data_IF_189246058074
#
_entry.id   IF_189246058074
#
_cell.length_a   1.000
_cell.length_b   1.000
_cell.length_c   1.000
_cell.angle_alpha   90.00
_cell.angle_beta   90.00
_cell.angle_gamma   90.00
#
_symmetry.space_group_name_H-M   'P 1'
#
loop_
_entity.id
_entity.type
_entity.pdbx_description
1 polymer ?
#
# COMPACT_ATOMS: atom_id res chain seq x y z
N UNK A 1 -25.40 3.00 -13.06
CA UNK A 1 -24.41 3.58 -11.97
C UNK A 1 -24.04 2.44 -10.77
N UNK A 2 -23.03 2.80 -9.95
CA UNK A 2 -22.58 1.12 -9.48
C UNK A 2 -21.30 1.40 -8.67
N UNK A 3 -21.64 2.46 -7.48
CA UNK A 3 -20.35 2.67 -6.71
C UNK A 3 -20.67 1.05 -5.85
N UNK A 4 -19.52 0.84 -5.44
CA UNK A 4 -18.67 -0.24 -4.80
C UNK A 4 -18.52 -0.36 -3.33
N UNK A 5 -17.85 0.90 -3.34
CA UNK A 5 -17.32 1.24 -1.95
C UNK A 5 -18.37 2.22 -1.40
N UNK A 6 -19.01 2.20 -0.33
CA UNK A 6 -19.71 2.81 1.08
C UNK A 6 -18.93 3.14 2.66
N UNK A 7 -18.83 4.25 2.43
CA UNK A 7 -18.89 4.65 3.94
C UNK A 7 -20.03 5.27 4.59
N UNK A 8 -19.86 4.66 5.65
CA UNK A 8 -21.26 4.99 6.72
C UNK A 8 -20.27 6.19 7.96
N UNK A 9 -21.03 7.15 7.66
CA UNK A 9 -20.62 8.15 8.25
C UNK A 9 -19.10 8.57 8.02
N UNK A 10 -19.07 9.89 8.68
CA UNK A 10 -16.95 10.69 8.41
C UNK A 10 -16.55 11.19 9.87
N UNK A 11 -16.06 11.31 10.22
CA UNK A 11 -14.96 11.86 11.53
C UNK A 11 -16.14 11.78 13.36
N UNK A 12 -17.58 11.10 12.78
CA UNK A 12 -18.45 11.00 13.73
C UNK A 12 -17.95 10.66 15.73
N UNK A 13 -17.12 10.32 15.43
CA UNK A 13 -16.19 10.71 17.18
C UNK A 13 -16.20 12.13 17.68
N UNK A 14 -15.48 12.97 16.04
CA UNK A 14 -15.20 14.14 16.94
C UNK A 14 -16.50 14.96 17.24
N UNK A 15 -16.49 16.06 17.79
CA UNK A 15 -17.17 16.88 18.20
C UNK A 15 -17.46 18.30 17.52
N UNK A 16 -16.50 18.27 16.50
CA UNK A 16 -17.21 19.01 15.13
C UNK A 16 -18.07 18.55 13.88
N UNK A 17 -18.19 17.24 13.76
CA UNK A 17 -19.18 16.50 13.39
C UNK A 17 -20.59 17.07 13.49
N UNK A 18 -21.38 16.95 12.62
CA UNK A 18 -22.67 17.37 13.11
C UNK A 18 -23.36 16.05 13.23
N UNK A 19 -23.83 15.61 14.33
CA UNK A 19 -23.91 14.20 14.65
C UNK A 19 -23.10 13.20 15.13
N UNK A 20 -22.15 13.76 15.48
CA UNK A 20 -20.97 12.71 16.70
C UNK A 20 -21.57 12.04 17.44
N UNK A 21 -20.55 11.04 18.17
CA UNK A 21 -21.89 10.36 19.17
C UNK A 21 -21.10 9.31 19.60
N UNK A 22 -21.11 8.77 20.14
CA UNK A 22 -20.19 7.53 20.89
C UNK A 22 -19.82 6.02 20.16
N UNK A 23 -18.48 5.94 20.23
CA UNK A 23 -18.38 4.76 19.57
C UNK A 23 -19.62 3.17 19.88
N UNK A 24 -20.49 2.64 20.57
CA UNK A 24 -21.73 2.13 21.00
C UNK A 24 -22.89 2.42 20.24
N UNK A 25 -23.26 3.55 20.23
CA UNK A 25 -24.12 4.20 19.55
C UNK A 25 -23.76 4.15 18.13
N UNK A 26 -22.71 4.60 17.77
CA UNK A 26 -22.33 4.11 16.05
C UNK A 26 -22.18 2.91 15.26
N UNK A 27 -21.94 2.00 16.58
CA UNK A 27 -21.79 0.26 16.48
C UNK A 27 -22.87 -0.27 16.23
N UNK A 28 -23.77 0.09 16.66
CA UNK A 28 -25.65 0.03 16.67
C UNK A 28 -26.03 0.49 15.14
N UNK A 29 -25.72 1.61 15.02
CA UNK A 29 -26.17 2.51 13.74
C UNK A 29 -25.90 1.92 12.28
N UNK A 30 -24.34 1.61 12.63
CA UNK A 30 -23.18 0.71 11.16
C UNK A 30 -24.09 -0.79 11.50
N UNK A 31 -24.31 -1.25 12.24
CA UNK A 31 -24.97 -2.63 12.01
C UNK A 31 -26.42 -2.58 10.91
N UNK A 32 -27.16 -1.68 11.61
CA UNK A 32 -28.35 -1.65 10.76
C UNK A 32 -28.30 -1.09 9.59
N UNK A 33 -27.09 -0.04 9.02
CA UNK A 33 -27.01 0.33 7.57
C UNK A 33 -26.18 -0.90 6.73
N UNK A 34 -25.69 -1.49 7.48
CA UNK A 34 -24.60 -2.32 6.91
C UNK A 34 -25.80 -3.85 6.17
N UNK A 35 -26.40 -4.08 7.19
CA UNK A 35 -27.64 -4.72 7.08
C UNK A 35 -28.90 -4.64 6.23
N UNK A 36 -29.01 -3.26 5.98
CA UNK A 36 -30.27 -3.32 5.27
C UNK A 36 -29.50 -2.60 3.64
N UNK A 37 -28.11 -1.93 3.87
CA UNK A 37 -27.47 -1.96 2.47
C UNK A 37 -27.00 -3.25 1.29
N UNK A 38 -26.78 -4.32 2.09
CA UNK A 38 -26.49 -5.66 1.85
C UNK A 38 -27.58 -6.47 1.30
N UNK A 39 -28.80 -5.98 2.26
CA UNK A 39 -30.00 -7.04 1.34
C UNK A 39 -30.30 -6.77 -0.02
N UNK A 40 -29.95 -5.24 -0.29
CA UNK A 40 -30.47 -4.49 -1.26
C UNK A 40 -29.07 -5.18 -2.64
N UNK A 41 -27.78 -4.93 -1.89
CA UNK A 41 -26.79 -5.36 -2.72
C UNK A 41 -25.95 -5.84 -2.20
N UNK A 42 -25.77 -6.89 -2.21
CA UNK A 42 -24.49 -8.12 -1.44
C UNK A 42 -23.27 -7.88 -2.24
N UNK A 43 -22.91 -7.16 -3.24
CA UNK A 43 -22.00 -7.24 -3.80
C UNK A 43 -20.83 -5.79 -3.29
N UNK A 44 -21.80 -4.51 -2.85
CA UNK A 44 -21.09 -3.33 -2.37
C UNK A 44 -20.04 -4.28 -1.28
N UNK A 45 -19.09 -2.69 -0.94
CA UNK A 45 -18.30 -2.96 0.02
C UNK A 45 -18.61 -1.54 1.06
N UNK A 46 -18.81 -1.97 2.58
CA UNK A 46 -19.27 -1.07 3.71
C UNK A 46 -18.35 -0.59 4.48
N UNK A 47 -17.60 0.36 4.66
CA UNK A 47 -16.44 0.73 5.41
C UNK A 47 -17.21 0.97 6.86
N UNK A 48 -16.45 0.93 7.82
CA UNK A 48 -16.67 1.64 9.31
C UNK A 48 -15.77 2.43 9.79
N UNK A 49 -16.08 4.00 10.56
CA UNK A 49 -15.02 4.67 10.97
C UNK A 49 -14.46 4.26 11.97
N UNK A 50 -13.10 4.40 12.30
CA UNK A 50 -12.24 4.52 13.24
C UNK A 50 -11.35 4.80 13.49
N UNK A 51 -10.99 5.13 15.01
CA UNK A 51 -9.89 6.05 15.18
C UNK A 51 -8.55 5.23 15.50
N UNK A 52 -7.41 5.67 15.07
CA UNK A 52 -5.88 5.03 15.82
C UNK A 52 -5.98 5.79 16.61
N UNK A 53 -5.25 4.64 18.23
CA UNK A 53 -5.82 4.91 19.51
C UNK A 53 -4.19 5.60 20.23
N UNK A 54 -3.86 5.87 18.89
CA UNK A 54 -2.61 6.95 19.25
C UNK A 54 -3.43 8.49 19.21
N UNK A 55 -4.72 8.71 18.66
CA UNK A 55 -5.29 9.53 18.91
C UNK A 55 -5.80 9.64 20.48
N UNK A 56 -5.55 10.25 21.63
CA UNK A 56 -5.61 10.06 22.98
C UNK A 56 -7.27 10.43 23.52
N UNK A 57 -7.91 11.49 22.23
CA UNK A 57 -9.24 11.91 22.91
C UNK A 57 -10.11 11.03 22.51
N UNK A 58 -10.15 9.52 21.87
CA UNK A 58 -10.93 8.85 21.13
C UNK A 58 -11.06 7.61 20.73
N UNK A 59 -10.21 7.11 22.43
CA UNK A 59 -9.41 5.88 22.11
C UNK A 59 -10.74 4.33 22.48
N UNK A 60 -11.44 5.19 23.20
CA UNK A 60 -13.08 3.91 23.69
C UNK A 60 -13.91 4.05 22.01
N UNK A 61 -13.88 4.89 21.21
CA UNK A 61 -14.67 4.82 19.79
C UNK A 61 -14.48 3.63 19.62
N UNK A 62 -13.57 3.54 18.55
CA UNK A 62 -13.13 2.42 17.84
C UNK A 62 -13.64 0.87 18.26
N UNK A 63 -12.91 0.89 19.84
CA UNK A 63 -12.90 -0.16 20.77
C UNK A 63 -14.53 -0.73 20.87
N UNK A 64 -15.23 0.42 20.98
CA UNK A 64 -16.94 0.22 21.13
C UNK A 64 -17.45 -0.11 20.14
N UNK A 65 -17.24 0.29 18.62
CA UNK A 65 -17.78 0.12 17.58
C UNK A 65 -17.62 -1.10 17.03
N UNK A 66 -15.98 -1.49 16.71
CA UNK A 66 -16.29 -2.76 16.36
C UNK A 66 -16.52 -4.10 17.36
N UNK A 67 -16.80 -3.69 18.41
CA UNK A 67 -17.03 -4.74 19.60
C UNK A 67 -18.41 -5.09 19.37
N UNK A 68 -19.14 -3.65 19.41
CA UNK A 68 -20.88 -3.86 19.42
C UNK A 68 -21.10 -4.26 17.88
N UNK A 69 -20.34 -3.96 16.35
CA UNK A 69 -20.67 -4.87 14.93
C UNK A 69 -20.51 -6.24 15.50
N UNK A 70 -18.81 -6.65 16.01
CA UNK A 70 -18.65 -8.10 16.64
C UNK A 70 -19.85 -8.71 16.83
N UNK A 71 -20.47 -8.32 17.97
CA UNK A 71 -21.05 -8.64 19.20
C UNK A 71 -22.90 -8.86 18.21
N UNK A 72 -23.13 -8.03 16.93
CA UNK A 72 -23.86 -8.00 16.27
C UNK A 72 -24.18 -8.89 15.25
N UNK A 73 -22.70 -9.62 15.14
CA UNK A 73 -22.71 -10.55 13.64
C UNK A 73 -22.63 -9.75 12.69
N UNK A 74 -21.66 -8.74 12.86
CA UNK A 74 -21.46 -7.80 11.42
C UNK A 74 -19.49 -7.24 11.50
N UNK A 75 -19.34 -7.57 10.47
CA UNK A 75 -17.67 -7.55 9.79
C UNK A 75 -18.02 -6.55 8.80
N UNK A 76 -17.82 -5.27 9.60
CA UNK A 76 -17.17 -4.11 8.26
C UNK A 76 -16.54 -4.79 7.29
N UNK A 77 -16.25 -4.53 5.75
CA UNK A 77 -15.46 -4.59 4.66
C UNK A 77 -14.16 -4.35 4.68
N UNK A 78 -13.90 -2.72 4.94
CA UNK A 78 -12.84 -1.92 5.37
C UNK A 78 -13.05 -1.33 6.16
N UNK A 79 -12.14 -0.71 6.82
CA UNK A 79 -12.25 0.51 7.95
C UNK A 79 -11.92 1.87 7.38
N UNK A 80 -12.45 3.02 7.53
CA UNK A 80 -12.29 4.31 7.16
C UNK A 80 -11.56 4.55 7.98
N UNK A 81 -9.98 5.25 7.99
CA UNK A 81 -9.27 6.01 8.95
C UNK A 81 -8.35 7.41 8.38
N UNK A 82 -8.81 7.85 9.33
CA UNK A 82 -8.31 9.76 9.04
C UNK A 82 -6.82 9.31 9.76
N UNK A 83 -5.94 10.38 9.22
CA UNK A 83 -4.66 10.62 9.14
C UNK A 83 -4.53 11.80 9.21
N UNK A 84 -3.82 12.67 10.09
CA UNK A 84 -2.94 13.96 10.13
C UNK A 84 -2.22 14.44 10.71
N UNK A 85 -0.99 14.96 10.62
CA UNK A 85 0.15 15.17 11.56
C UNK A 85 -0.55 15.86 12.41
N UNK A 86 -1.24 15.54 14.30
CA UNK A 86 -2.20 16.19 14.93
C UNK A 86 -1.08 17.03 15.80
N UNK A 87 -1.29 18.42 16.22
CA UNK A 87 -1.63 19.18 17.62
C UNK A 87 -0.29 19.33 17.72
N UNK A 88 0.62 19.65 16.95
CA UNK A 88 1.97 20.58 17.59
C UNK A 88 2.15 21.52 16.63
N UNK A 89 1.30 21.75 15.19
CA UNK A 89 1.66 22.84 14.76
C UNK A 89 0.78 24.09 14.55
N UNK A 90 0.80 24.23 15.63
CA UNK A 90 0.11 25.72 16.05
C UNK A 90 1.43 26.92 15.68
N UNK A 91 1.11 27.43 14.56
CA UNK A 91 2.39 28.59 14.29
C UNK A 91 3.35 27.85 12.87
N UNK A 92 3.46 28.57 12.47
CA UNK A 92 4.62 28.56 10.75
C UNK A 92 5.73 28.25 11.28
N UNK A 93 5.89 28.49 12.56
CA UNK A 93 7.87 28.21 12.81
C UNK A 93 7.88 27.07 13.30
N UNK A 94 8.89 26.83 12.03
CA UNK A 94 9.77 25.92 12.12
C UNK A 94 9.47 24.64 13.10
N UNK A 95 8.27 23.73 12.31
CA UNK A 95 8.68 21.86 12.52
C UNK A 95 9.55 21.95 11.74
N UNK A 96 11.00 21.51 11.82
CA UNK A 96 11.76 20.94 10.54
C UNK A 96 11.34 19.95 10.39
N UNK A 97 11.38 20.11 8.87
CA UNK A 97 11.15 18.94 7.64
C UNK A 97 11.27 17.27 7.97
N UNK A 98 12.20 17.22 8.88
CA UNK A 98 11.87 15.80 9.55
C UNK A 98 11.33 15.34 10.52
N UNK A 99 10.30 16.19 11.04
CA UNK A 99 8.85 15.73 11.77
C UNK A 99 8.25 15.47 10.57
N UNK A 100 7.81 16.00 9.78
CA UNK A 100 6.51 16.20 8.45
C UNK A 100 7.02 14.54 8.07
N UNK A 101 8.45 14.78 7.29
CA UNK A 101 8.69 13.93 5.93
C UNK A 101 9.72 13.00 6.68
N UNK A 102 9.93 13.16 7.42
CA UNK A 102 10.90 11.82 8.92
C UNK A 102 10.12 10.39 9.90
N UNK A 103 9.70 11.82 10.67
CA UNK A 103 9.08 11.01 11.76
C UNK A 103 7.39 10.65 11.94
N UNK A 104 7.30 11.50 10.85
CA UNK A 104 5.69 11.49 10.93
C UNK A 104 5.42 10.15 9.74
N UNK A 105 6.29 9.88 8.87
CA UNK A 105 6.66 8.66 7.75
C UNK A 105 6.94 8.12 8.74
N UNK A 106 7.54 7.56 9.93
CA UNK A 106 7.67 6.69 10.68
C UNK A 106 6.56 6.42 11.39
N UNK A 107 5.73 6.44 11.87
CA UNK A 107 4.54 6.92 12.57
C UNK A 107 3.57 5.92 11.39
N UNK A 108 3.68 6.27 10.61
CA UNK A 108 2.49 5.27 9.50
C UNK A 108 2.78 3.98 9.74
N UNK A 109 3.70 3.31 10.02
CA UNK A 109 3.95 1.70 10.23
C UNK A 109 3.32 1.56 11.73
N UNK A 110 3.81 2.34 12.51
CA UNK A 110 3.13 2.00 14.20
C UNK A 110 0.98 2.25 13.46
N UNK A 111 0.53 3.57 13.33
CA UNK A 111 -1.06 3.85 12.80
C UNK A 111 -1.23 2.23 12.24
N UNK A 112 -1.03 2.42 11.29
CA UNK A 112 -1.63 0.98 10.65
C UNK A 112 -1.31 -0.25 11.14
N UNK A 113 -0.16 -0.83 11.70
CA UNK A 113 0.01 -1.52 12.56
C UNK A 113 -0.87 -2.01 13.86
N UNK A 114 -1.10 -0.76 14.34
CA UNK A 114 -2.55 -0.14 15.57
C UNK A 114 -3.52 -0.59 14.90
N UNK A 115 -3.97 0.05 14.68
CA UNK A 115 -5.18 -0.20 13.29
C UNK A 115 -5.60 -1.80 12.52
N UNK A 116 -4.51 -2.66 12.51
CA UNK A 116 -4.86 -3.93 12.33
C UNK A 116 -4.62 -4.82 13.49
N UNK A 117 -4.14 -4.67 14.62
CA UNK A 117 -4.52 -4.86 16.01
C UNK A 117 -5.85 -4.77 16.38
N UNK A 118 -6.42 -4.00 16.32
CA UNK A 118 -7.31 -3.46 16.70
C UNK A 118 -8.74 -3.96 16.28
N UNK A 119 -8.67 -4.07 14.57
CA UNK A 119 -9.21 -4.87 13.98
C UNK A 119 -9.22 -6.59 14.43
N UNK A 120 -7.82 -7.09 14.79
CA UNK A 120 -7.68 -8.42 15.15
C UNK A 120 -8.06 -8.84 16.41
N UNK A 121 -7.91 -7.68 17.02
CA UNK A 121 -8.63 -7.74 18.80
C UNK A 121 -10.13 -7.77 18.79
N UNK A 122 -11.40 -6.71 18.42
CA UNK A 122 -11.90 -6.69 18.41
C UNK A 122 -13.02 -7.43 17.35
N UNK A 123 -12.87 -7.48 16.10
CA UNK A 123 -13.40 -8.36 14.97
C UNK A 123 -13.10 -9.65 15.32
N UNK A 124 -12.37 -10.39 16.12
CA UNK A 124 -11.63 -11.74 16.15
C UNK A 124 -10.82 -11.81 15.42
N UNK A 125 -9.68 -12.84 16.13
CA UNK A 125 -8.49 -13.49 14.95
C UNK A 125 -9.07 -13.80 13.40
N UNK A 126 -10.29 -14.93 13.35
CA UNK A 126 -10.68 -15.35 12.23
C UNK A 126 -11.01 -14.58 10.80
N UNK A 127 -11.13 -13.09 11.11
CA UNK A 127 -11.45 -11.64 10.51
C UNK A 127 -10.39 -11.28 10.05
N UNK A 128 -9.54 -11.27 10.64
CA UNK A 128 -8.11 -11.31 10.33
C UNK A 128 -8.03 -11.17 9.04
N UNK A 129 -7.29 -10.14 7.92
CA UNK A 129 -6.62 -10.11 6.78
C UNK A 129 -8.42 -10.54 5.31
N UNK A 130 -9.33 -10.50 6.20
CA UNK A 130 -10.78 -10.12 5.64
C UNK A 130 -11.07 -8.91 5.18
N UNK A 131 -11.08 -7.34 6.50
CA UNK A 131 -11.10 -6.22 6.51
C UNK A 131 -9.93 -6.01 5.51
N UNK A 132 -10.27 -4.73 4.82
CA UNK A 132 -9.58 -4.19 4.07
C UNK A 132 -9.24 -2.77 5.29
N UNK A 133 -8.26 -1.72 4.67
CA UNK A 133 -8.20 -0.84 5.19
C UNK A 133 -7.98 0.56 4.27
N UNK A 134 -8.45 1.15 4.54
CA UNK A 134 -8.75 2.76 3.83
C UNK A 134 -8.56 3.97 5.00
N UNK A 135 -7.78 4.42 4.26
CA UNK A 135 -6.91 5.80 4.42
C UNK A 135 -7.60 7.09 4.15
N UNK A 136 -8.68 7.21 4.15
CA UNK A 136 -9.93 8.06 3.05
C UNK A 136 -9.54 9.45 3.20
N UNK A 137 -8.78 9.83 4.23
CA UNK A 137 -8.59 11.05 4.69
C UNK A 137 -6.71 11.30 5.38
N UNK A 138 -6.37 12.04 4.70
CA UNK A 138 -4.88 12.11 5.29
C UNK A 138 -4.17 13.32 4.40
N UNK A 139 -3.35 14.13 5.28
CA UNK A 139 -2.72 15.06 4.63
C UNK A 139 -1.66 15.45 5.15
N UNK A 140 -0.86 16.76 4.61
CA UNK A 140 0.26 16.97 5.83
C UNK A 140 -0.23 18.51 6.66
N UNK A 141 -1.09 18.69 6.06
CA UNK A 141 -1.89 19.82 6.76
C UNK A 141 -3.73 19.64 6.79
N UNK A 142 -3.94 20.02 8.17
CA UNK A 142 -4.98 20.02 8.33
C UNK A 142 -6.31 20.90 7.95
N UNK A 143 -5.74 22.14 8.20
CA UNK A 143 -6.25 23.34 7.94
C UNK A 143 -6.72 24.11 6.72
N UNK A 144 -6.71 23.40 5.54
CA UNK A 144 -6.45 24.07 4.27
C UNK A 144 -5.70 25.42 4.09
N UNK A 145 -4.52 25.21 4.91
CA UNK A 145 -2.85 26.37 4.23
C UNK A 145 -2.55 26.35 3.36
N UNK A 146 -1.59 26.91 3.48
CA UNK A 146 -0.99 27.10 1.81
C UNK A 146 -0.09 26.02 1.75
N UNK A 147 0.52 25.56 2.48
CA UNK A 147 0.91 23.87 2.42
C UNK A 147 0.57 22.95 1.99
N UNK A 148 -1.05 23.02 1.47
CA UNK A 148 -1.20 21.99 0.84
C UNK A 148 -0.82 21.66 -0.40
N UNK A 149 -0.61 22.73 -0.90
CA UNK A 149 -0.51 23.21 -2.34
C UNK A 149 1.53 23.13 -2.45
N UNK A 150 2.05 22.81 -1.51
CA UNK A 150 3.39 23.66 -1.80
C UNK A 150 4.10 21.82 -1.49
N UNK A 151 5.45 22.26 -1.86
CA UNK A 151 6.41 21.19 -2.28
C UNK A 151 6.62 19.94 -0.83
N UNK A 152 6.88 20.58 0.31
CA UNK A 152 6.37 19.68 1.36
C UNK A 152 5.80 18.52 1.43
N UNK A 153 3.99 19.36 1.04
CA UNK A 153 3.22 17.84 0.88
C UNK A 153 3.30 17.24 -0.12
N UNK A 154 3.81 17.66 -1.45
CA UNK A 154 4.00 16.40 -2.43
C UNK A 154 4.76 15.39 -2.46
N UNK A 155 5.98 16.09 -0.79
CA UNK A 155 7.15 14.64 -0.86
C UNK A 155 6.49 14.19 0.65
N UNK A 156 5.64 14.50 1.05
CA UNK A 156 4.54 13.81 2.46
C UNK A 156 3.52 12.94 2.11
N UNK A 157 3.20 13.31 0.81
CA UNK A 157 2.00 12.47 0.21
C UNK A 157 2.51 11.10 -0.40
N UNK A 158 3.46 11.26 -0.91
CA UNK A 158 4.19 10.61 -1.71
C UNK A 158 5.30 9.55 -1.13
N UNK A 159 5.73 9.94 0.10
CA UNK A 159 5.65 9.02 1.10
C UNK A 159 4.86 8.27 1.56
N UNK A 160 3.96 8.60 2.14
CA UNK A 160 3.05 8.43 3.17
C UNK A 160 1.82 7.06 1.80
N UNK A 161 1.82 7.70 0.89
CA UNK A 161 1.31 6.73 -0.06
C UNK A 161 1.84 5.16 -0.46
N UNK A 162 3.24 5.70 -0.03
CA UNK A 162 4.18 4.32 -0.41
C UNK A 162 4.60 3.56 1.47
N UNK A 163 4.30 3.95 1.95
CA UNK A 163 4.39 3.32 3.04
C UNK A 163 2.62 2.81 3.75
N UNK A 164 2.05 3.33 3.19
CA UNK A 164 0.80 3.00 2.69
C UNK A 164 0.50 1.69 2.24
N UNK A 165 1.13 1.52 0.74
CA UNK A 165 1.73 0.16 -0.22
C UNK A 165 2.38 -0.74 0.32
N UNK A 166 2.76 -0.33 0.97
CA UNK A 166 4.66 -1.33 1.43
C UNK A 166 3.55 -2.20 3.03
N UNK A 167 2.60 -1.27 3.50
CA UNK A 167 1.80 -1.79 4.68
C UNK A 167 0.63 -2.58 4.37
N UNK A 168 0.41 -2.86 3.27
CA UNK A 168 -0.85 -3.14 2.52
C UNK A 168 -2.37 -2.50 2.77
N UNK A 169 -2.00 -1.43 3.04
CA UNK A 169 -3.66 -0.37 2.93
C UNK A 169 -4.16 -0.66 1.34
N UNK A 170 -5.52 -1.01 1.58
CA UNK A 170 -6.33 -1.17 0.11
C UNK A 170 -6.38 0.16 -0.56
N UNK A 171 -6.76 1.43 0.04
CA UNK A 171 -7.03 3.03 -0.66
C UNK A 171 -6.39 4.23 0.36
N UNK A 172 -6.08 4.93 -0.71
CA UNK A 172 -5.55 5.92 0.34
C UNK A 172 -6.41 7.49 -0.30
N UNK A 173 -6.49 8.62 0.24
CA UNK A 173 -7.12 9.67 -0.30
C UNK A 173 -6.75 10.58 0.19
N UNK A 174 -5.48 11.82 -0.49
CA UNK A 174 -5.23 12.55 0.10
C UNK A 174 -6.65 13.98 0.41
N UNK A 175 -6.27 14.02 1.34
CA UNK A 175 -7.86 15.49 1.75
C UNK A 175 -6.98 16.44 1.30
N UNK A 176 -7.94 17.23 0.58
CA UNK A 176 -7.62 18.58 0.15
C UNK A 176 -9.11 19.47 -0.52
N UNK A 177 -9.31 20.70 -0.19
CA UNK A 177 -10.41 21.45 -0.78
C UNK A 177 -9.76 22.19 -2.42
N UNK A 178 -8.81 22.01 -2.87
CA UNK A 178 -8.63 22.01 -4.32
C UNK A 178 -7.92 21.35 -5.74
N UNK A 179 -7.25 19.67 -4.89
CA UNK A 179 -6.91 18.99 -6.04
C UNK A 179 -7.32 18.76 -7.00
N UNK A 180 -6.66 18.02 -8.19
CA UNK A 180 -7.20 17.95 -9.54
C UNK A 180 -7.63 18.87 -10.04
N UNK A 181 -7.91 20.56 -10.24
CA UNK A 181 -7.84 21.32 -10.76
C UNK A 181 -7.26 22.40 -11.36
N UNK A 182 -6.45 22.51 -10.52
CA UNK A 182 -5.19 23.64 -10.57
C UNK A 182 -3.25 22.95 -11.34
N UNK A 183 -3.77 22.56 -12.45
CA UNK A 183 -2.42 22.57 -13.16
C UNK A 183 -0.94 23.29 -12.56
N UNK A 184 -0.01 22.46 -12.36
CA UNK A 184 0.96 22.93 -11.76
C UNK A 184 1.46 23.02 -10.45
N UNK A 185 0.29 23.12 -9.40
CA UNK A 185 0.68 22.54 -8.18
C UNK A 185 2.10 21.55 -7.82
N UNK A 186 2.58 21.71 -7.13
CA UNK A 186 3.85 20.44 -6.93
C UNK A 186 2.63 18.95 -6.37
N UNK A 187 1.66 19.19 -5.47
CA UNK A 187 1.08 17.67 -5.26
C UNK A 187 0.45 17.17 -6.31
N UNK A 188 -0.07 18.17 -7.13
CA UNK A 188 -0.96 17.67 -8.42
C UNK A 188 0.09 16.12 -9.27
N UNK A 189 1.16 16.77 -9.06
CA UNK A 189 1.95 15.81 -9.26
C UNK A 189 2.19 14.26 -9.23
N UNK A 190 1.97 14.40 -8.14
CA UNK A 190 1.99 13.10 -7.14
C UNK A 190 1.44 11.74 -8.01
N UNK A 191 -0.06 11.95 -7.74
CA UNK A 191 -0.83 11.03 -9.15
C UNK A 191 -0.18 10.65 -10.04
N UNK A 192 0.05 11.36 -11.07
CA UNK A 192 0.48 10.93 -12.60
C UNK A 192 1.98 10.41 -12.52
N UNK A 193 3.04 11.00 -11.80
CA UNK A 193 4.31 10.16 -11.27
C UNK A 193 4.07 8.83 -11.08
N UNK A 194 3.47 8.28 -9.90
CA UNK A 194 3.10 6.91 -9.50
C UNK A 194 2.31 6.00 -10.56
N UNK A 195 1.00 6.96 -11.54
CA UNK A 195 0.81 6.18 -12.37
C UNK A 195 1.62 5.94 -13.28
N UNK A 196 2.44 6.74 -13.94
CA UNK A 196 2.99 6.49 -15.39
C UNK A 196 4.60 6.32 -14.85
N UNK A 197 5.33 6.21 -14.05
CA UNK A 197 6.68 6.20 -14.03
C UNK A 197 6.56 5.04 -12.41
N UNK A 198 5.80 4.73 -11.99
CA UNK A 198 5.64 3.63 -10.89
C UNK A 198 5.34 2.52 -10.85
N UNK A 199 5.80 0.84 -10.42
CA UNK A 199 5.41 -0.07 -10.62
C UNK A 199 4.15 -0.56 -10.05
N UNK A 200 3.89 -1.47 -10.00
CA UNK A 200 2.56 -1.60 -9.67
C UNK A 200 2.47 -2.52 -8.55
N UNK A 201 3.30 -3.89 -8.52
CA UNK A 201 4.14 -5.30 -7.48
C UNK A 201 5.10 -4.58 -6.52
N UNK A 202 5.19 -3.88 -5.66
CA UNK A 202 5.70 -3.42 -4.28
C UNK A 202 6.35 -4.75 -4.12
N UNK A 203 7.76 -4.61 -4.07
CA UNK A 203 9.24 -5.61 -3.59
C UNK A 203 9.82 -5.24 -2.46
N UNK A 204 10.44 -5.96 -1.59
CA UNK A 204 10.97 -5.61 -0.64
C UNK A 204 12.11 -4.94 -0.41
N UNK A 205 11.85 -4.12 -0.19
CA UNK A 205 13.32 -2.79 -0.01
C UNK A 205 13.74 -2.91 1.49
N UNK A 206 15.43 -3.01 1.74
CA UNK A 206 16.15 -2.74 2.97
C UNK A 206 16.69 -1.38 2.98
N UNK A 207 16.68 -0.14 3.95
CA UNK A 207 17.94 0.83 3.39
C UNK A 207 19.10 0.45 5.04
N UNK A 208 20.07 0.34 4.28
CA UNK A 208 21.56 0.40 5.39
C UNK A 208 21.20 1.91 6.22
N UNK A 209 21.23 1.78 7.50
CA UNK A 209 20.71 2.62 8.81
C UNK A 209 21.51 4.27 8.97
N UNK A 210 22.81 3.94 7.97
CA UNK A 210 23.77 5.64 8.16
C UNK A 210 22.49 6.70 7.81
N UNK A 211 22.10 6.48 6.96
CA UNK A 211 21.05 8.15 6.78
C UNK A 211 19.48 8.17 7.13
N UNK A 212 19.16 8.66 7.91
CA UNK A 212 17.59 8.82 8.36
C UNK A 212 16.98 9.98 7.72
N UNK A 213 17.28 10.32 7.05
CA UNK A 213 16.93 11.76 5.93
C UNK A 213 16.84 10.69 4.62
N UNK A 214 16.81 9.53 3.84
CA UNK A 214 16.68 9.35 2.71
C UNK A 214 15.62 7.75 2.89
N UNK A 215 15.18 8.17 2.04
CA UNK A 215 13.96 6.70 2.17
C UNK A 215 13.49 6.45 0.72
N UNK A 216 13.28 4.95 0.31
CA UNK A 216 13.02 4.13 -0.65
C UNK A 216 12.41 3.34 -0.68
N UNK A 217 11.80 2.84 -1.68
CA UNK A 217 10.76 1.97 -2.01
C UNK A 217 10.56 1.69 -3.46
N UNK A 218 10.29 -0.17 -3.62
CA UNK A 218 10.96 -0.03 -5.19
C UNK A 218 9.23 -0.91 -5.10
N UNK A 219 8.97 -0.91 -6.83
CA UNK A 219 8.44 -2.20 -7.22
C UNK A 219 8.69 -2.73 -8.68
N UNK A 220 7.93 -3.65 -9.18
CA UNK A 220 7.78 -3.93 -10.80
C UNK A 220 6.54 -3.57 -11.66
N UNK A 221 6.98 -2.78 -12.62
CA UNK A 221 5.86 -2.46 -13.88
C UNK A 221 5.28 -3.95 -14.11
N UNK A 222 4.43 -3.20 -15.30
CA UNK A 222 3.57 -5.23 -15.64
C UNK A 222 4.59 -5.46 -16.61
N UNK A 223 5.96 -4.87 -17.31
CA UNK A 223 6.62 -5.39 -17.94
C UNK A 223 7.60 -6.31 -17.75
N UNK A 224 7.71 -5.86 -16.15
CA UNK A 224 8.74 -6.94 -15.52
C UNK A 224 10.22 -5.98 -14.76
N UNK A 225 10.34 -4.69 -15.30
CA UNK A 225 11.03 -3.53 -14.65
C UNK A 225 10.90 -3.54 -13.45
N UNK A 226 12.31 -2.60 -12.90
CA UNK A 226 12.31 -2.53 -11.38
C UNK A 226 12.03 -0.96 -11.21
N UNK A 227 11.03 -0.97 -10.28
CA UNK A 227 10.84 1.00 -10.46
C UNK A 227 11.30 1.19 -9.09
N UNK A 228 11.82 2.61 -8.66
CA UNK A 228 12.16 2.72 -7.00
C UNK A 228 11.58 4.15 -7.38
N UNK A 229 11.32 4.47 -6.17
CA UNK A 229 11.13 6.55 -5.23
C UNK A 229 11.84 6.14 -4.58
N UNK A 230 12.57 7.22 -4.31
CA UNK A 230 13.80 8.10 -3.63
C UNK A 230 13.20 9.18 -3.02
N UNK A 231 13.15 9.40 -1.39
CA UNK A 231 12.79 10.42 -1.22
C UNK A 231 14.49 11.21 -0.76
N UNK A 232 14.57 12.07 -0.76
CA UNK A 232 15.76 13.11 -0.30
C UNK A 232 15.17 13.80 0.73
N UNK A 233 14.92 13.63 1.99
CA UNK A 233 14.21 15.21 3.24
C UNK A 233 15.31 15.80 3.76
N UNK A 234 16.19 15.73 3.13
CA UNK A 234 17.53 16.56 3.57
C UNK A 234 17.81 18.30 2.86
N UNK A 235 17.31 19.24 3.55
CA UNK A 235 17.38 20.89 2.82
C UNK A 235 18.27 21.18 2.71
N UNK A 236 19.28 20.80 3.02
CA UNK A 236 20.75 20.91 3.25
C UNK A 236 21.40 20.44 1.84
N UNK A 237 21.25 19.13 1.85
CA UNK A 237 22.96 17.92 1.49
C UNK A 237 21.78 17.17 0.65
N UNK A 238 22.69 17.24 -0.25
CA UNK A 238 22.26 15.75 -1.08
C UNK A 238 23.07 14.85 -0.76
N UNK A 239 22.66 13.69 -1.19
CA UNK A 239 23.38 12.17 -0.64
C UNK A 239 23.59 11.37 -2.15
N UNK A 240 24.61 10.48 -1.84
CA UNK A 240 24.51 9.38 -2.43
C UNK A 240 24.02 8.36 -2.34
N UNK A 241 22.74 7.57 -2.76
CA UNK A 241 22.39 6.32 -2.82
C UNK A 241 22.79 5.03 -3.54
N UNK A 242 23.74 4.26 -2.56
CA UNK A 242 24.36 2.78 -2.82
C UNK A 242 23.35 1.85 -3.30
N UNK A 243 22.90 1.67 -4.45
CA UNK A 243 20.94 0.66 -5.12
C UNK A 243 21.94 -1.05 -4.83
N UNK A 244 21.72 -1.82 -4.42
CA UNK A 244 21.95 -3.29 -4.46
C UNK A 244 20.74 -4.22 -5.04
N UNK A 245 20.57 -4.35 -6.33
CA UNK A 245 19.10 -5.51 -6.59
C UNK A 245 19.74 -6.81 -6.21
N UNK A 246 18.75 -7.53 -5.85
CA UNK A 246 18.69 -8.82 -5.42
C UNK A 246 18.08 -9.40 -6.24
N UNK A 247 18.51 -10.57 -6.59
CA UNK A 247 17.20 -11.74 -7.42
C UNK A 247 16.90 -10.96 -8.80
N UNK A 248 17.25 -10.18 -9.61
CA UNK A 248 17.12 -9.81 -11.18
C UNK A 248 18.69 -9.57 -11.63
N UNK A 249 18.90 -9.01 -12.51
CA UNK A 249 20.08 -8.79 -13.30
C UNK A 249 19.95 -7.69 -14.15
N UNK A 250 20.59 -6.26 -13.71
CA UNK A 250 20.39 -5.30 -14.28
C UNK A 250 20.30 -5.09 -15.95
N UNK A 251 19.62 -4.02 -17.00
CA UNK A 251 20.19 -3.76 -17.59
C UNK A 251 21.33 -2.43 -17.52
N UNK A 252 21.98 -2.31 -18.33
CA UNK A 252 23.21 -0.99 -18.60
C UNK A 252 22.77 0.32 -18.46
N UNK A 253 21.27 0.40 -18.94
CA UNK A 253 20.90 1.50 -18.97
C UNK A 253 19.35 1.91 -17.69
N UNK A 254 19.02 2.83 -17.36
CA UNK A 254 17.95 3.02 -16.79
C UNK A 254 17.43 4.48 -17.26
N UNK A 255 16.51 4.59 -16.89
CA UNK A 255 15.54 6.04 -16.28
C UNK A 255 15.21 6.41 -15.12
N UNK A 256 15.92 8.04 -15.03
CA UNK A 256 15.65 8.96 -13.67
C UNK A 256 15.01 9.77 -14.16
N UNK A 257 13.53 10.38 -13.24
CA UNK A 257 13.23 11.71 -12.93
C UNK A 257 13.25 11.94 -11.42
N UNK A 258 14.14 13.48 -11.44
CA UNK A 258 13.97 14.28 -10.26
C UNK A 258 13.57 14.97 -10.44
N UNK A 259 12.28 15.09 -9.00
CA UNK A 259 11.38 16.46 -9.29
C UNK A 259 12.26 17.39 -7.96
N UNK A 260 12.16 17.94 -7.59
CA UNK A 260 12.64 19.23 -7.05
C UNK A 260 11.73 20.14 -6.96
N UNK A 261 11.31 20.81 -5.92
CA UNK A 261 10.33 21.74 -5.57
C UNK A 261 11.31 23.74 -5.94
N UNK A 262 10.77 23.91 -7.09
CA UNK A 262 11.13 25.91 -6.95
C UNK A 262 10.54 26.81 -7.03
N UNK A 263 10.40 28.08 -6.63
CA UNK A 263 10.23 29.44 -6.59
C UNK A 263 9.52 29.66 -4.52
N UNK A 264 9.87 30.59 -4.08
CA UNK A 264 9.75 30.52 -2.63
C UNK A 264 11.16 30.85 -2.47
N UNK A 265 11.09 31.33 -0.96
CA UNK A 265 11.88 31.92 -0.13
C UNK A 265 12.68 30.67 0.61
N UNK A 266 11.89 29.58 0.69
CA UNK A 266 12.54 28.72 1.65
C UNK A 266 12.01 27.15 0.92
N UNK A 267 12.54 26.03 0.69
CA UNK A 267 12.30 24.80 -0.08
C UNK A 267 11.08 23.91 0.21
N UNK A 268 10.44 24.20 1.41
CA UNK A 268 9.19 23.55 1.35
C UNK A 268 7.85 24.24 1.46
N UNK A 269 8.26 25.23 1.47
CA UNK A 269 7.45 25.98 0.98
C UNK A 269 7.23 25.91 -0.70
N UNK A 270 7.93 25.60 -1.61
CA UNK A 270 8.10 25.69 -2.64
C UNK A 270 6.42 25.51 -3.66
N UNK A 271 6.18 26.66 -4.30
CA UNK A 271 5.02 26.35 -5.04
C UNK A 271 4.55 26.12 -6.49
N UNK A 272 5.92 25.29 -7.14
CA UNK A 272 6.12 25.11 -8.11
C UNK A 272 7.18 23.92 -8.27
N UNK A 273 7.55 23.41 -9.28
CA UNK A 273 8.98 21.85 -9.32
C UNK A 273 9.06 22.43 -10.74
N UNK A 274 10.62 21.98 -10.70
CA UNK A 274 11.24 21.37 -11.80
C UNK A 274 11.22 19.90 -12.01
N UNK A 275 11.16 19.27 -12.94
CA UNK A 275 11.63 18.03 -13.38
C UNK A 275 12.30 17.46 -14.62
N UNK A 276 13.61 16.92 -14.07
CA UNK A 276 14.77 16.87 -14.75
C UNK A 276 15.04 18.22 -15.73
N UNK A 277 14.64 19.31 -14.37
CA UNK A 277 15.48 20.84 -14.77
C UNK A 277 14.63 21.33 -15.89
N UNK A 278 13.30 20.70 -16.29
CA UNK A 278 11.96 22.02 -16.66
C UNK A 278 11.01 21.83 -15.74
N UNK A 279 11.19 23.68 -15.55
CA UNK A 279 10.38 23.90 -14.45
C UNK A 279 9.30 24.04 -14.64
N UNK A 280 7.78 23.27 -14.08
CA UNK A 280 6.58 23.05 -14.14
C UNK A 280 6.03 22.73 -15.48
N UNK A 281 6.28 21.48 -15.33
CA UNK A 281 6.03 20.68 -16.84
C UNK A 281 4.67 20.55 -16.78
N UNK A 282 4.14 20.44 -17.96
CA UNK A 282 2.91 20.67 -18.28
C UNK A 282 1.88 19.41 -18.21
N UNK A 283 0.70 19.03 -17.09
CA UNK A 283 0.42 18.25 -16.94
C UNK A 283 0.21 17.30 -17.69
N UNK A 284 -0.09 17.24 -18.87
CA UNK A 284 -0.50 16.44 -19.97
C UNK A 284 0.70 16.08 -20.44
N UNK A 285 2.06 15.82 -20.30
CA UNK A 285 3.12 15.64 -20.59
C UNK A 285 3.91 14.59 -19.98
N UNK A 286 3.27 14.46 -18.72
CA UNK A 286 3.94 13.86 -17.33
C UNK A 286 4.02 12.30 -18.15
N UNK A 287 2.77 12.03 -19.05
CA UNK A 287 2.64 10.33 -19.10
C UNK A 287 4.12 10.10 -19.94
N UNK A 288 4.30 10.92 -21.15
CA UNK A 288 5.24 10.75 -22.14
C UNK A 288 6.70 11.46 -22.14
N UNK A 289 6.82 11.71 -20.41
CA UNK A 289 8.36 12.35 -20.09
C UNK A 289 9.16 11.75 -20.00
N UNK A 290 9.81 12.03 -20.89
CA UNK A 290 11.32 11.25 -20.83
C UNK A 290 12.06 11.14 -20.10
N UNK A 291 12.65 10.15 -19.23
CA UNK A 291 13.56 10.10 -17.57
C UNK A 291 15.13 10.40 -18.34
N UNK A 292 15.65 10.73 -17.58
CA UNK A 292 17.07 11.45 -17.94
C UNK A 292 17.79 9.79 -17.69
N UNK A 293 18.74 9.72 -18.79
CA UNK A 293 19.05 7.83 -18.99
C UNK A 293 20.70 8.17 -17.64
N UNK A 294 20.62 6.96 -17.43
CA UNK A 294 21.99 6.91 -16.23
C UNK A 294 22.37 5.29 -16.62
N UNK A 295 23.14 5.26 -16.30
CA UNK A 295 24.12 4.11 -15.88
C UNK A 295 23.66 2.80 -14.64
N UNK A 296 23.47 1.97 -15.04
CA UNK A 296 22.62 1.04 -14.12
C UNK A 296 23.55 -0.31 -14.00
N UNK A 297 23.02 -0.82 -13.64
CA UNK A 297 23.86 -2.46 -13.27
C UNK A 297 22.90 -2.71 -11.83
N UNK A 298 23.54 -4.22 -11.36
CA UNK A 298 22.69 -5.20 -9.99
C UNK A 298 23.69 -3.97 -8.61
N UNK A 299 24.45 -3.28 -8.84
CA UNK A 299 25.04 -2.55 -7.72
C UNK A 299 25.33 -1.29 -8.44
N UNK A 300 24.87 0.29 -8.50
CA UNK A 300 25.06 1.44 -9.06
C UNK A 300 24.22 2.55 -8.00
N UNK A 301 25.06 3.74 -8.36
CA UNK A 301 24.58 4.70 -7.46
C UNK A 301 23.98 5.80 -7.88
N UNK A 302 23.34 6.46 -7.48
CA UNK A 302 22.46 7.31 -7.65
C UNK A 302 22.54 8.52 -6.72
N UNK A 303 23.01 10.27 -7.30
CA UNK A 303 22.72 11.67 -6.02
C UNK A 303 21.21 11.31 -6.44
N UNK A 304 21.20 11.85 -5.16
CA UNK A 304 19.74 12.54 -4.69
C UNK A 304 20.47 13.94 -4.28
N UNK A 305 19.55 14.95 -5.08
CA UNK A 305 20.03 16.64 -4.77
C UNK A 305 18.98 16.88 -3.31
N UNK A 306 19.65 17.45 -3.09
CA UNK A 306 19.06 17.92 -1.50
C UNK A 306 17.35 18.43 -1.73
N UNK A 307 16.38 18.11 -0.87
CA UNK A 307 14.90 18.15 -0.92
C UNK A 307 14.42 17.64 -2.02
N UNK A 308 14.38 16.62 -2.33
CA UNK A 308 14.29 15.96 -3.84
C UNK A 308 13.12 14.77 -3.89
N UNK A 309 12.70 14.57 -4.43
CA UNK A 309 12.01 13.16 -5.06
C UNK A 309 12.10 12.48 -6.30
N UNK A 310 12.83 11.13 -6.47
CA UNK A 310 13.66 10.80 -7.59
C UNK A 310 12.80 9.53 -7.88
N UNK A 311 12.15 9.36 -8.99
CA UNK A 311 11.81 8.16 -9.68
C UNK A 311 13.08 7.53 -10.54
N UNK A 312 12.96 5.46 -10.48
CA UNK A 312 14.16 5.17 -11.50
C UNK A 312 13.50 3.78 -11.92
N UNK A 313 13.71 3.99 -13.21
CA UNK A 313 13.12 2.47 -14.09
C UNK A 313 14.74 1.92 -14.24
N UNK A 314 14.55 0.79 -14.20
CA UNK A 314 15.60 -0.17 -14.33
C UNK A 314 14.95 -1.34 -15.10
N UNK A 315 15.10 -1.72 -16.18
CA UNK A 315 15.20 -2.71 -16.95
C UNK A 315 15.80 -3.70 -16.08
N UNK A 316 15.43 -5.19 -16.05
CA UNK A 316 15.67 -6.50 -15.20
C UNK A 316 15.80 -7.62 -16.14
N UNK A 317 16.51 -8.25 -16.40
CA UNK A 317 16.14 -9.63 -16.45
C UNK A 317 16.56 -10.46 -15.37
N UNK A 318 16.44 -12.06 -16.20
CA UNK A 318 16.54 -13.24 -15.54
C UNK A 318 16.11 -12.94 -14.08
N UNK A 319 15.41 -12.38 -13.82
CA UNK A 319 14.48 -12.55 -12.82
C UNK A 319 14.03 -13.81 -11.92
N UNK A 320 14.23 -14.00 -10.56
CA UNK A 320 14.19 -15.46 -9.84
C UNK A 320 12.24 -15.44 -10.02
N UNK A 321 12.50 -16.70 -10.80
CA UNK A 321 11.06 -16.67 -11.10
C UNK A 321 10.17 -16.52 -10.14
N UNK A 322 10.41 -16.57 -9.20
CA UNK A 322 9.05 -16.31 -8.24
C UNK A 322 8.51 -15.24 -7.78
N UNK A 323 7.65 -14.81 -8.78
CA UNK A 323 6.70 -13.66 -8.81
C UNK A 323 6.27 -13.26 -7.31
N UNK A 324 5.60 -14.34 -6.53
CA UNK A 324 4.75 -14.59 -5.44
C UNK A 324 5.35 -15.71 -4.33
N UNK A 325 5.68 -15.32 -3.21
CA UNK A 325 5.86 -16.38 -2.17
C UNK A 325 4.95 -15.77 -1.05
N UNK A 326 4.27 -16.78 -0.71
CA UNK A 326 3.07 -16.76 0.05
C UNK A 326 3.13 -17.78 1.36
N UNK A 327 3.87 -17.75 2.37
CA UNK A 327 3.76 -18.57 3.98
C UNK A 327 2.60 -18.90 4.74
N UNK A 328 1.80 -19.88 4.72
CA UNK A 328 0.60 -20.28 5.22
C UNK A 328 1.11 -20.84 6.63
N UNK A 329 0.26 -20.45 7.69
CA UNK A 329 0.60 -21.01 8.80
C UNK A 329 -0.88 -21.74 9.08
N UNK A 330 -0.55 -23.14 9.32
CA UNK A 330 -2.30 -23.70 9.31
C UNK A 330 -1.79 -24.59 10.70
N UNK A 331 -2.44 -24.32 11.91
CA UNK A 331 -2.10 -24.97 12.59
C UNK A 331 -0.75 -25.73 13.38
N UNK A 332 -0.04 -25.07 12.71
CA UNK A 332 1.74 -25.27 13.23
C UNK A 332 2.76 -25.89 12.15
N UNK A 333 1.82 -25.93 11.04
CA UNK A 333 2.17 -26.58 9.52
C UNK A 333 2.17 -25.25 8.47
N UNK A 334 3.84 -25.39 7.93
CA UNK A 334 3.91 -24.00 6.97
C UNK A 334 3.53 -24.74 5.63
N UNK A 335 2.65 -24.18 4.84
CA UNK A 335 2.35 -24.39 3.45
C UNK A 335 3.18 -23.29 2.68
N UNK A 336 4.11 -23.32 1.95
CA UNK A 336 4.72 -22.57 0.54
C UNK A 336 4.25 -22.59 -0.44
N UNK A 337 3.31 -21.11 -0.86
CA UNK A 337 2.84 -21.20 -2.57
C UNK A 337 4.19 -20.33 -2.59
N UNK A 338 4.39 -20.66 -4.12
CA UNK A 338 5.50 -19.97 -5.10
C UNK A 338 4.85 -19.78 -6.74
N UNK A 339 4.28 -18.61 -6.84
CA UNK A 339 4.01 -18.29 -8.46
C UNK A 339 5.25 -18.46 -8.96
N UNK A 340 5.69 -19.12 -10.28
CA UNK A 340 7.05 -18.93 -10.63
C UNK A 340 6.69 -18.57 -12.35
N UNK A 341 5.98 -17.96 -12.42
CA UNK A 341 5.57 -17.27 -13.72
C UNK A 341 4.28 -18.25 -14.87
N UNK A 342 3.76 -17.46 -16.04
CA UNK A 342 3.30 -18.27 -17.07
C UNK A 342 2.02 -19.25 -16.20
N UNK A 343 1.55 -19.11 -15.27
CA UNK A 343 0.64 -19.79 -15.07
C UNK A 343 0.90 -21.39 -14.03
N UNK A 344 2.37 -21.16 -14.05
CA UNK A 344 3.17 -22.31 -12.98
C UNK A 344 3.00 -21.94 -11.60
N UNK A 345 2.94 -22.72 -10.59
CA UNK A 345 2.87 -22.54 -8.78
C UNK A 345 3.84 -24.00 -8.29
N UNK A 346 4.29 -23.69 -7.75
CA UNK A 346 4.81 -24.53 -6.84
C UNK A 346 4.07 -24.69 -4.81
N UNK A 347 3.69 -25.90 -4.71
CA UNK A 347 3.29 -25.51 -3.11
C UNK A 347 4.42 -26.72 -2.39
N UNK A 348 4.78 -26.01 -1.42
CA UNK A 348 6.08 -26.75 -0.84
C UNK A 348 5.35 -26.80 0.47
N UNK A 349 5.13 -27.87 0.97
CA UNK A 349 4.96 -28.44 3.01
C UNK A 349 5.78 -28.45 3.63
N UNK A 350 6.12 -27.50 4.00
CA UNK A 350 7.19 -27.36 5.63
C UNK A 350 6.43 -27.72 6.66
N UNK A 351 6.58 -29.16 7.05
CA UNK A 351 6.58 -29.86 8.30
C UNK A 351 7.63 -30.37 9.04
N UNK A 352 7.78 -29.75 10.11
CA UNK A 352 9.14 -30.42 10.87
C UNK A 352 8.81 -31.91 11.36
N UNK A 353 7.89 -32.63 11.63
CA UNK A 353 7.36 -33.24 12.78
C UNK A 353 6.91 -34.65 12.18
N UNK A 354 6.18 -34.54 10.23
CA UNK A 354 5.28 -36.02 10.67
C UNK A 354 5.82 -36.23 9.00
N UNK A 355 6.04 -37.21 8.82
CA UNK A 355 6.31 -38.55 8.10
C UNK A 355 5.46 -38.27 6.87
N UNK A 356 5.61 -38.28 5.80
CA UNK A 356 4.75 -38.70 4.67
C UNK A 356 3.02 -38.69 4.66
N UNK A 357 2.42 -37.77 4.94
CA UNK A 357 0.55 -37.35 5.02
C UNK A 357 0.48 -37.20 3.39
N UNK A 358 -0.57 -37.77 2.84
CA UNK A 358 -0.65 -37.88 1.64
C UNK A 358 -1.26 -35.89 1.85
N UNK A 359 -0.87 -35.15 0.86
CA UNK A 359 -1.71 -34.43 0.30
C UNK A 359 -2.27 -34.14 -1.05
N UNK A 360 -3.63 -33.11 -0.98
CA UNK A 360 -4.22 -33.23 -2.74
C UNK A 360 -4.23 -31.71 -2.88
N UNK A 361 -3.94 -31.26 -4.15
CA UNK A 361 -3.97 -29.77 -4.76
C UNK A 361 -5.36 -30.18 -6.01
N UNK A 362 -6.06 -29.30 -6.03
CA UNK A 362 -7.09 -29.69 -7.11
C UNK A 362 -7.56 -28.06 -7.40
N UNK A 363 -7.48 -28.02 -8.48
CA UNK A 363 -7.64 -26.82 -9.49
C UNK A 363 -8.62 -26.73 -10.07
N UNK A 364 -9.67 -25.78 -10.08
CA UNK A 364 -11.03 -25.18 -10.83
C UNK A 364 -10.78 -23.88 -11.30
N UNK A 365 -12.00 -23.90 -12.60
CA UNK A 365 -12.54 -22.66 -12.87
C UNK A 365 -13.04 -22.09 -12.04
N UNK A 366 -13.50 -20.55 -12.66
CA UNK A 366 -14.64 -20.04 -11.89
C UNK A 366 -16.25 -20.57 -12.22
N UNK A 367 -16.54 -21.74 -13.22
CA UNK A 367 -17.77 -22.42 -12.76
C UNK A 367 -17.56 -24.03 -12.01
N UNK A 368 -16.70 -24.07 -11.29
CA UNK A 368 -16.35 -25.27 -10.13
C UNK A 368 -15.32 -26.55 -11.09
N UNK A 369 -15.74 -26.37 -12.46
CA UNK A 369 -15.01 -27.36 -13.43
C UNK A 369 -13.58 -27.62 -13.02
N UNK A 370 -13.23 -28.75 -12.29
CA UNK A 370 -11.60 -29.25 -11.93
C UNK A 370 -11.00 -29.19 -13.39
N UNK A 371 -9.74 -28.34 -13.66
CA UNK A 371 -9.07 -28.19 -14.62
C UNK A 371 -7.46 -28.74 -14.79
N UNK A 372 -7.39 -29.60 -13.01
CA UNK A 372 -6.27 -29.99 -12.51
C UNK A 372 -6.50 -30.19 -11.10
N UNK A 373 -5.77 -32.05 -11.25
CA UNK A 373 -5.91 -32.43 -9.70
C UNK A 373 -4.11 -33.26 -9.86
N UNK A 374 -3.77 -33.03 -8.46
CA UNK A 374 -2.67 -34.14 -8.18
C UNK A 374 -3.27 -34.68 -7.13
N UNK A 375 -2.24 -35.87 -6.60
CA UNK A 375 -1.85 -36.23 -5.28
C UNK A 375 -0.53 -36.49 -4.64
N UNK A 376 0.21 -36.09 -3.97
CA UNK A 376 1.42 -36.03 -3.90
C UNK A 376 1.89 -36.78 -2.22
N UNK A 377 3.11 -37.47 -2.13
CA UNK A 377 3.30 -37.90 -0.99
C UNK A 377 5.11 -36.67 -0.52
N UNK A 378 5.32 -36.31 0.37
CA UNK A 378 6.13 -35.49 0.57
C UNK A 378 6.30 -34.19 0.59
N UNK A 379 7.71 -33.71 0.66
CA UNK A 379 7.57 -32.40 1.37
C UNK A 379 7.31 -31.11 0.33
N UNK A 380 7.50 -31.53 -1.07
CA UNK A 380 7.07 -30.46 -2.36
C UNK A 380 6.55 -30.84 -3.79
N UNK A 381 6.23 -30.23 -4.54
CA UNK A 381 5.90 -30.77 -5.35
C UNK A 381 5.96 -29.23 -6.66
N UNK A 382 5.99 -29.81 -7.75
CA UNK A 382 5.71 -28.41 -8.92
C UNK A 382 4.51 -28.93 -10.04
N UNK A 383 3.91 -27.77 -9.89
CA UNK A 383 2.91 -27.29 -10.60
C UNK A 383 2.74 -26.84 -11.86
N UNK A 384 2.41 -27.46 -13.39
CA UNK A 384 2.62 -26.31 -14.16
C UNK A 384 1.08 -26.93 -14.85
N UNK A 385 0.19 -25.70 -14.97
CA UNK A 385 -1.11 -25.29 -15.99
C UNK A 385 -0.90 -25.29 -17.28
N UNK A 386 -0.54 -25.95 -17.87
CA UNK A 386 -0.08 -26.15 -19.18
C UNK A 386 -0.69 -25.97 -20.58
N UNK A 387 -2.18 -25.92 -19.81
CA UNK A 387 -2.99 -25.66 -20.86
C UNK A 387 -4.56 -25.12 -20.25
N UNK A 388 -4.21 -24.07 -19.07
CA UNK A 388 -5.64 -23.36 -18.65
C UNK A 388 -5.67 -22.44 -19.14
N UNK A 389 -6.75 -21.76 -20.05
CA UNK A 389 -6.59 -20.72 -20.06
C UNK A 389 -6.56 -19.42 -19.36
N UNK A 390 -6.65 -18.20 -20.55
CA UNK A 390 -6.13 -16.97 -19.77
C UNK A 390 -7.78 -16.63 -18.80
N UNK A 391 -7.51 -16.29 -17.40
CA UNK A 391 -8.52 -16.38 -16.45
C UNK A 391 -8.30 -16.62 -15.31
N UNK A 392 -9.46 -16.67 -14.19
CA UNK A 392 -9.08 -17.01 -12.56
C UNK A 392 -9.73 -18.11 -12.54
N UNK A 393 -8.84 -19.04 -11.48
CA UNK A 393 -9.20 -20.26 -10.94
C UNK A 393 -8.95 -20.14 -9.86
N UNK A 394 -9.36 -21.72 -8.70
CA UNK A 394 -9.20 -21.60 -7.76
C UNK A 394 -8.05 -22.92 -7.04
N UNK A 395 -7.07 -22.53 -6.78
CA UNK A 395 -6.37 -23.80 -6.42
C UNK A 395 -6.56 -23.52 -4.96
N UNK A 396 -7.12 -25.05 -4.74
CA UNK A 396 -7.61 -26.03 -3.31
C UNK A 396 -6.67 -27.06 -3.05
N UNK A 397 -6.28 -26.55 -1.40
CA UNK A 397 -5.03 -27.54 -1.43
C UNK A 397 -5.45 -28.53 -0.43
N UNK A 398 -5.66 -29.41 0.09
CA UNK A 398 -5.88 -30.55 1.00
C UNK A 398 -4.98 -31.12 1.68
N UNK A 399 -4.72 -31.18 3.27
CA UNK A 399 -3.42 -31.70 3.86
C UNK A 399 -3.74 -32.32 5.17
N UNK A 400 -4.03 -33.41 5.60
CA UNK A 400 -4.31 -33.77 6.72
C UNK A 400 -5.31 -33.38 7.36
N UNK A 401 -6.02 -33.65 6.65
CA UNK A 401 -7.89 -33.11 6.72
C UNK A 401 -8.27 -31.64 6.44
N UNK A 402 -7.05 -30.41 6.77
CA UNK A 402 -7.32 -29.38 6.28
C UNK A 402 -7.33 -29.04 4.88
N UNK A 403 -8.57 -28.13 4.93
CA UNK A 403 -8.71 -26.91 3.31
C UNK A 403 -8.13 -25.78 2.99
N UNK A 404 -7.60 -25.62 2.11
CA UNK A 404 -6.56 -24.18 1.82
C UNK A 404 -6.94 -23.68 0.73
N UNK A 405 -7.74 -22.52 0.28
CA UNK A 405 -8.40 -22.30 -1.15
C UNK A 405 -7.97 -21.18 -1.51
N UNK A 406 -6.99 -20.74 -2.78
CA UNK A 406 -6.94 -19.12 -3.14
C UNK A 406 -7.49 -19.21 -4.75
N UNK A 407 -7.51 -17.72 -4.58
CA UNK A 407 -7.67 -17.40 -6.23
C UNK A 407 -6.38 -17.37 -6.90
N UNK A 408 -5.94 -17.78 -8.14
CA UNK A 408 -5.10 -17.89 -9.14
C UNK A 408 -5.30 -17.50 -10.44
N UNK A 409 -4.78 -16.14 -10.47
CA UNK A 409 -4.90 -16.04 -12.16
C UNK A 409 -3.73 -16.17 -13.12
N UNK A 410 -3.87 -17.32 -13.89
CA UNK A 410 -3.56 -17.72 -15.13
C UNK A 410 -3.56 -16.55 -16.11
N UNK A 411 -2.59 -15.49 -16.56
CA UNK A 411 -2.63 -15.05 -18.06
C UNK A 411 -2.22 -15.69 -19.35
#
# INVERSE_FOLDING_TARGET
LGAKYWEIGNEIFGSWEQGDTTGAAYGQLFCDFYTAMKAVDSTIKIGAVVTTPLETDYDQFSINALGNMKSSGVIPDFLIIHEYPYGQLTSVSYQSDTAVTGEWIDRIDSQVTTAKALAKRYLGSANFGKVEYFYTEFNADRENGSQESQFLNAMYISQALMEFARLGVTGANPWCADYYTTDGNPTWYVRPMFVYHYGKYVVNTSIGQSNIRTRAWAARDTLGNVTMFLANNSVASSCIANIVLKGCSAGTAGQKWVMQGVGGSWQPEFTSISMNGTTSPSASSIKTLSGQSFTSSTSFSVTLPAYSMTWLKIPVSNISKTLRRENVELSGKSINIRETGRGAFSVSIMDATVGHEAWTVNVYDFAGKSVYYNKGNGHEAFFKLEKAASGIYFCKINYGGMNYTRAVVVK
#
